data_IF_649502488694
#
_entry.id   IF_649502488694
#
_cell.length_a   1.000
_cell.length_b   1.000
_cell.length_c   1.000
_cell.angle_alpha   90.00
_cell.angle_beta   90.00
_cell.angle_gamma   90.00
#
_symmetry.space_group_name_H-M   'P 1'
#
loop_
_entity.id
_entity.type
_entity.pdbx_description
1 polymer ?
#
# COMPACT_ATOMS: atom_id res chain seq x y z
N UNK A 1 -16.23 2.44 39.11
CA UNK A 1 -15.87 3.66 39.93
C UNK A 1 -17.24 4.48 38.29
N UNK A 2 -18.16 5.05 39.07
CA UNK A 2 -19.25 5.57 38.24
C UNK A 2 -18.89 7.06 38.60
N UNK A 3 -18.93 7.68 37.02
CA UNK A 3 -18.62 9.43 37.29
C UNK A 3 -20.43 9.61 36.88
N UNK A 4 -20.68 10.61 36.82
CA UNK A 4 -21.91 11.16 37.04
C UNK A 4 -22.01 12.53 35.83
N UNK A 5 -23.39 12.10 34.88
CA UNK A 5 -24.10 13.03 34.58
C UNK A 5 -24.73 14.35 35.33
N UNK A 6 -24.80 15.52 34.61
CA UNK A 6 -25.44 16.73 35.29
C UNK A 6 -24.56 17.80 35.75
N UNK A 7 -24.70 18.81 34.78
CA UNK A 7 -25.06 20.60 35.39
C UNK A 7 -25.15 21.20 34.14
N UNK A 8 -26.04 20.90 33.11
CA UNK A 8 -27.18 21.80 33.36
C UNK A 8 -26.79 23.50 33.69
N UNK A 9 -26.30 24.49 32.84
CA UNK A 9 -26.72 25.71 32.93
C UNK A 9 -27.62 26.36 31.87
N UNK A 10 -28.60 27.37 32.47
CA UNK A 10 -29.30 27.90 31.66
C UNK A 10 -29.53 29.26 31.94
N UNK A 11 -30.40 29.59 30.63
CA UNK A 11 -30.53 31.17 30.17
C UNK A 11 -29.81 32.23 30.12
N UNK A 12 -30.16 32.63 29.05
CA UNK A 12 -31.27 33.77 28.37
C UNK A 12 -31.27 33.94 27.55
N UNK A 13 -32.82 34.43 26.90
CA UNK A 13 -33.18 35.37 25.79
C UNK A 13 -32.75 36.37 25.25
N UNK A 14 -32.04 36.81 24.17
CA UNK A 14 -32.62 38.15 23.60
C UNK A 14 -33.11 37.93 22.30
N UNK A 15 -34.21 38.96 22.58
CA UNK A 15 -35.55 38.94 21.73
C UNK A 15 -34.76 40.68 21.04
N UNK A 16 -34.43 40.72 20.14
CA UNK A 16 -34.67 41.94 18.99
C UNK A 16 -35.67 41.80 18.18
N UNK A 17 -36.72 42.18 18.53
CA UNK A 17 -37.76 42.59 17.03
C UNK A 17 -37.60 43.99 16.69
N UNK A 18 -37.14 43.78 15.14
CA UNK A 18 -36.93 45.14 14.37
C UNK A 18 -37.61 44.58 12.96
N UNK A 19 -38.77 45.22 12.94
CA UNK A 19 -39.40 44.76 11.68
C UNK A 19 -38.83 46.17 10.66
N UNK A 20 -38.42 45.43 9.08
CA UNK A 20 -38.07 46.50 7.85
C UNK A 20 -38.52 45.47 6.80
N UNK A 21 -39.73 46.29 6.15
CA UNK A 21 -40.27 46.03 5.01
C UNK A 21 -38.70 46.30 3.59
N UNK A 22 -38.30 45.02 3.18
CA UNK A 22 -37.63 45.13 2.42
C UNK A 22 -38.31 44.54 1.52
N UNK A 23 -38.79 46.06 0.03
CA UNK A 23 -39.03 46.02 -0.93
C UNK A 23 -38.18 44.73 -1.85
N UNK A 24 -38.48 43.93 -2.65
CA UNK A 24 -37.91 42.40 -3.19
C UNK A 24 -38.31 43.28 -4.59
N UNK A 25 -37.50 43.45 -4.94
CA UNK A 25 -36.45 44.17 -6.81
C UNK A 25 -36.32 42.60 -7.71
N UNK A 26 -37.07 42.26 -8.71
CA UNK A 26 -35.99 40.62 -9.09
C UNK A 26 -35.38 40.94 -9.68
N UNK A 27 -33.83 40.48 -8.38
CA UNK A 27 -32.23 40.94 -9.30
C UNK A 27 -32.08 39.66 -10.11
N UNK A 28 -31.29 39.80 -10.90
CA UNK A 28 -32.00 38.18 -11.74
C UNK A 28 -30.99 36.71 -11.21
N UNK A 29 -31.66 35.59 -10.61
CA UNK A 29 -30.91 34.35 -10.49
C UNK A 29 -29.80 34.14 -11.36
N UNK A 30 -28.41 34.34 -11.29
CA UNK A 30 -27.51 33.71 -12.11
C UNK A 30 -26.55 32.98 -10.73
N UNK A 31 -27.43 31.77 -10.65
CA UNK A 31 -26.60 30.42 -9.92
C UNK A 31 -26.10 30.02 -10.68
N UNK A 32 -24.35 30.27 -10.60
CA UNK A 32 -23.35 29.44 -10.86
C UNK A 32 -23.56 28.35 -10.37
N UNK A 33 -23.86 27.00 -10.77
CA UNK A 33 -23.53 25.38 -9.96
C UNK A 33 -22.63 25.45 -10.93
N UNK A 34 -21.11 25.67 -10.49
CA UNK A 34 -20.25 25.12 -10.94
C UNK A 34 -20.30 23.34 -10.69
N UNK A 35 -20.28 22.90 -11.47
CA UNK A 35 -19.96 21.30 -11.50
C UNK A 35 -18.67 21.17 -11.04
N UNK A 36 -18.84 20.56 -9.32
CA UNK A 36 -17.54 19.82 -8.77
C UNK A 36 -17.41 18.68 -9.94
N UNK A 37 -17.27 18.39 -10.93
CA UNK A 37 -17.00 17.04 -11.54
C UNK A 37 -15.51 16.18 -10.21
N UNK A 38 -16.06 15.20 -9.77
CA UNK A 38 -15.17 14.40 -9.25
C UNK A 38 -13.87 13.65 -10.05
N UNK A 39 -12.79 14.20 -9.61
CA UNK A 39 -11.58 13.94 -9.83
C UNK A 39 -11.46 12.62 -9.57
N UNK A 40 -11.63 11.44 -10.32
CA UNK A 40 -10.92 10.19 -10.18
C UNK A 40 -9.83 10.29 -10.31
N UNK A 41 -8.68 9.80 -9.18
CA UNK A 41 -7.23 10.23 -9.25
C UNK A 41 -7.15 8.70 -9.92
N UNK A 42 -6.52 8.86 -11.07
CA UNK A 42 -6.27 7.26 -12.03
C UNK A 42 -4.92 7.15 -11.21
N UNK A 43 -4.83 5.72 -10.64
CA UNK A 43 -3.63 4.88 -10.51
C UNK A 43 -2.59 5.18 -11.42
N UNK A 44 -1.24 5.58 -11.30
CA UNK A 44 -0.48 5.81 -11.82
C UNK A 44 0.39 5.02 -11.81
N UNK A 45 0.75 3.90 -12.83
CA UNK A 45 1.21 2.71 -12.80
C UNK A 45 2.83 3.12 -13.03
N UNK A 46 4.28 2.45 -11.90
CA UNK A 46 5.37 3.03 -11.34
C UNK A 46 6.37 2.33 -13.34
N UNK A 47 7.24 3.43 -13.46
CA UNK A 47 8.39 2.78 -14.08
C UNK A 47 9.89 2.08 -13.83
N UNK A 48 9.12 0.51 -13.33
CA UNK A 48 9.95 -0.24 -12.20
C UNK A 48 11.60 -0.01 -13.83
N UNK A 49 12.30 0.24 -12.63
CA UNK A 49 14.04 -0.18 -12.84
C UNK A 49 15.03 -1.25 -12.31
N UNK A 50 14.14 -1.99 -11.81
CA UNK A 50 14.60 -2.95 -10.67
C UNK A 50 14.76 -4.29 -11.76
N UNK A 51 15.82 -4.77 -11.84
CA UNK A 51 16.14 -5.92 -12.43
C UNK A 51 15.90 -7.27 -11.79
N UNK A 52 15.66 -7.76 -12.22
CA UNK A 52 15.14 -9.31 -11.27
C UNK A 52 13.61 -9.99 -10.63
N UNK A 53 13.95 -10.92 -9.96
CA UNK A 53 12.32 -11.34 -9.21
C UNK A 53 12.11 -10.18 -8.60
N UNK A 54 10.94 -9.85 -8.57
CA UNK A 54 10.27 -8.43 -7.53
C UNK A 54 8.81 -8.27 -7.43
N UNK A 55 8.63 -8.55 -6.45
CA UNK A 55 7.07 -7.88 -6.02
C UNK A 55 6.45 -6.52 -5.40
N UNK A 56 5.99 -5.70 -6.65
CA UNK A 56 5.67 -4.53 -6.64
C UNK A 56 4.36 -3.98 -6.54
N UNK A 57 3.74 -2.79 -5.84
CA UNK A 57 2.40 -2.22 -6.03
C UNK A 57 2.11 -2.27 -7.16
N UNK A 58 1.10 -2.35 -7.76
CA UNK A 58 0.27 -1.58 -9.09
C UNK A 58 0.37 -0.23 -9.19
N UNK A 59 0.42 0.42 -8.49
CA UNK A 59 0.08 2.14 -8.48
C UNK A 59 1.64 2.81 -7.51
N UNK A 60 2.10 3.93 -8.40
CA UNK A 60 3.18 4.50 -8.08
C UNK A 60 2.86 5.03 -6.66
N UNK A 61 2.00 5.60 -6.24
CA UNK A 61 0.80 6.21 -4.80
C UNK A 61 2.12 7.20 -4.31
N UNK A 62 2.01 8.04 -5.24
CA UNK A 62 3.04 9.37 -5.30
C UNK A 62 4.60 8.90 -4.78
N UNK A 63 5.48 8.07 -4.99
CA UNK A 63 6.85 7.99 -5.35
C UNK A 63 7.08 9.19 -6.26
N UNK A 64 8.89 10.02 -5.68
CA UNK A 64 8.75 10.96 -6.23
C UNK A 64 9.63 10.50 -7.33
N UNK A 65 9.99 9.48 -7.63
CA UNK A 65 11.33 9.19 -9.08
C UNK A 65 10.10 8.54 -9.62
N UNK A 66 8.97 8.16 -9.55
CA UNK A 66 7.90 7.34 -10.50
C UNK A 66 8.63 5.86 -10.46
N UNK A 67 9.13 5.21 -9.17
CA UNK A 67 9.89 4.11 -9.41
C UNK A 67 9.10 2.64 -9.23
N UNK A 68 8.21 3.48 -8.00
CA UNK A 68 6.83 2.56 -7.84
C UNK A 68 7.76 1.75 -5.99
N UNK A 69 6.99 0.97 -5.50
CA UNK A 69 7.05 0.42 -4.55
C UNK A 69 7.40 -0.88 -4.48
N UNK A 70 8.65 -1.48 -3.54
CA UNK A 70 8.66 -3.10 -3.78
C UNK A 70 8.87 -3.25 -2.42
N UNK A 71 8.77 -4.53 -2.15
CA UNK A 71 9.06 -5.14 -0.78
C UNK A 71 10.73 -4.96 -0.73
N UNK A 72 11.44 -4.82 0.79
CA UNK A 72 12.53 -4.66 0.92
C UNK A 72 12.78 -5.09 1.95
N UNK A 73 14.30 -5.17 2.24
CA UNK A 73 14.83 -5.41 3.64
C UNK A 73 15.13 -4.27 4.21
N UNK A 74 14.99 -3.65 5.26
CA UNK A 74 15.17 -2.44 6.15
C UNK A 74 16.63 -1.88 6.17
N UNK A 75 17.19 -1.32 5.86
CA UNK A 75 18.32 -0.28 5.91
C UNK A 75 19.03 -0.75 4.83
N UNK A 76 20.19 -1.33 5.02
CA UNK A 76 21.72 -1.65 3.65
C UNK A 76 21.83 -3.33 3.56
N UNK A 77 21.07 -3.99 2.89
CA UNK A 77 21.15 -5.69 2.63
C UNK A 77 20.54 -6.37 4.01
N UNK A 78 20.86 -7.61 4.53
CA UNK A 78 20.01 -8.27 5.20
C UNK A 78 19.84 -8.08 6.37
N UNK A 79 18.28 -7.73 6.48
CA UNK A 79 17.85 -7.54 8.45
C UNK A 79 16.63 -8.13 8.42
N UNK A 80 16.13 -8.49 9.96
CA UNK A 80 15.21 -9.00 9.99
C UNK A 80 13.90 -8.18 9.66
N UNK A 81 13.89 -6.91 9.67
CA UNK A 81 12.32 -6.29 9.25
C UNK A 81 12.77 -6.05 7.59
N UNK A 82 11.19 -5.88 7.20
CA UNK A 82 10.83 -5.36 5.86
C UNK A 82 9.85 -4.62 5.88
N UNK A 83 10.22 -3.68 5.01
CA UNK A 83 9.03 -2.46 4.23
C UNK A 83 8.61 -2.70 3.03
N UNK A 84 7.96 -1.65 2.82
CA UNK A 84 8.00 -1.00 1.31
C UNK A 84 8.88 -0.10 1.20
N UNK A 85 9.46 -0.09 -0.04
CA UNK A 85 11.10 0.63 -0.71
C UNK A 85 10.45 1.27 -1.98
N UNK A 86 10.93 2.48 -2.44
CA UNK A 86 11.00 2.84 -3.63
C UNK A 86 12.20 1.29 -4.91
N UNK A 87 11.37 1.16 -5.67
CA UNK A 87 11.78 0.01 -6.32
C UNK A 87 13.31 0.23 -7.39
N UNK A 88 14.55 0.21 -6.01
CA UNK A 88 15.66 0.95 -6.78
C UNK A 88 16.17 0.39 -7.91
N UNK A 89 16.63 1.32 -9.11
CA UNK A 89 17.55 0.51 -10.09
C UNK A 89 18.57 -0.71 -9.49
N UNK A 90 19.39 -0.50 -8.82
CA UNK A 90 20.46 -0.80 -7.88
C UNK A 90 20.00 -1.60 -6.59
N UNK A 91 20.86 -2.66 -5.79
CA UNK A 91 20.68 -3.05 -4.46
C UNK A 91 19.75 -4.26 -4.64
N UNK A 92 19.94 -5.66 -3.99
CA UNK A 92 19.61 -6.99 -4.48
C UNK A 92 18.50 -6.64 -2.92
N UNK A 93 18.18 -6.12 -2.03
CA UNK A 93 17.42 -6.01 -0.92
C UNK A 93 16.31 -6.15 -1.64
N UNK A 94 15.70 -5.43 -2.35
CA UNK A 94 14.34 -5.36 -3.02
C UNK A 94 14.19 -6.67 -3.56
N UNK A 95 15.10 -7.31 -3.90
CA UNK A 95 14.88 -9.12 -5.11
C UNK A 95 14.08 -10.02 -4.01
N UNK A 96 12.66 -10.11 -4.43
CA UNK A 96 11.78 -11.12 -3.59
C UNK A 96 11.28 -11.59 -4.71
N UNK A 97 10.54 -13.56 -4.77
CA UNK A 97 10.58 -14.45 -5.12
C UNK A 97 8.88 -14.72 -4.51
N UNK A 98 7.65 -14.92 -5.52
CA UNK A 98 6.86 -15.50 -4.91
C UNK A 98 6.71 -17.49 -5.17
N UNK A 99 6.32 -18.36 -4.56
CA UNK A 99 6.41 -19.98 -4.54
C UNK A 99 4.94 -19.86 -4.89
N UNK A 100 4.05 -19.89 -6.20
CA UNK A 100 2.56 -20.30 -5.86
C UNK A 100 2.37 -21.61 -4.79
N UNK A 101 3.26 -22.46 -5.43
CA UNK A 101 2.81 -24.21 -5.11
C UNK A 101 2.65 -24.40 -3.81
N UNK A 102 3.79 -23.83 -3.05
CA UNK A 102 3.84 -23.57 -1.13
C UNK A 102 3.45 -21.83 -0.55
N UNK A 103 2.70 -21.15 -1.43
CA UNK A 103 2.78 -20.14 -0.92
C UNK A 103 3.32 -19.40 0.28
N UNK A 104 4.52 -18.84 -0.56
CA UNK A 104 5.67 -18.36 0.10
C UNK A 104 6.27 -17.46 -0.67
N UNK A 105 6.86 -16.44 0.66
CA UNK A 105 7.61 -15.16 -0.31
C UNK A 105 9.07 -15.08 0.31
N UNK A 106 9.76 -15.61 -0.91
CA UNK A 106 11.25 -16.04 -0.32
C UNK A 106 12.27 -14.58 -1.24
N UNK A 107 13.08 -14.54 -0.55
CA UNK A 107 14.29 -13.89 -0.97
C UNK A 107 15.25 -14.48 -2.25
N UNK A 108 15.04 -13.37 -2.86
CA UNK A 108 16.13 -14.10 -4.17
C UNK A 108 17.68 -13.83 -3.89
N UNK A 109 17.83 -12.83 -2.84
CA UNK A 109 19.09 -12.59 -2.44
C UNK A 109 19.75 -13.63 -1.36
N UNK A 110 19.16 -13.72 -0.07
CA UNK A 110 19.43 -14.18 0.85
C UNK A 110 18.97 -15.78 0.68
N UNK A 111 19.65 -16.50 -0.04
CA UNK A 111 19.18 -18.25 0.28
C UNK A 111 18.50 -18.46 1.43
N UNK A 112 17.09 -19.47 1.54
CA UNK A 112 16.31 -20.18 2.66
C UNK A 112 15.77 -18.93 3.96
N UNK A 113 15.61 -17.53 2.97
CA UNK A 113 15.24 -16.29 3.98
C UNK A 113 14.23 -16.21 3.01
N UNK A 114 12.50 -16.27 3.94
CA UNK A 114 11.35 -16.02 3.61
C UNK A 114 10.98 -14.30 4.53
N UNK A 115 9.87 -14.44 3.61
CA UNK A 115 8.81 -12.81 4.50
C UNK A 115 8.14 -13.88 5.58
N UNK A 116 7.79 -13.26 6.75
CA UNK A 116 6.89 -14.00 7.43
C UNK A 116 5.93 -12.46 8.27
N UNK A 117 5.30 -13.21 8.35
CA UNK A 117 4.27 -11.86 9.59
C UNK A 117 4.51 -12.45 11.15
N UNK A 118 6.10 -12.12 11.80
CA UNK A 118 6.58 -12.35 12.57
C UNK A 118 6.64 -11.42 13.65
N UNK A 119 6.49 -9.83 13.72
CA UNK A 119 6.42 -9.00 14.62
C UNK A 119 5.35 -8.29 15.01
N UNK A 120 4.16 -9.44 15.17
CA UNK A 120 2.80 -9.04 15.09
C UNK A 120 2.39 -7.47 16.23
N UNK A 121 3.28 -7.02 17.04
CA UNK A 121 3.06 -6.14 17.88
C UNK A 121 3.88 -4.80 17.78
N UNK A 122 4.61 -5.17 16.84
CA UNK A 122 4.87 -3.69 15.81
C UNK A 122 3.99 -3.36 14.25
N UNK A 123 3.41 -2.12 14.97
CA UNK A 123 2.44 -1.47 14.06
C UNK A 123 3.16 -0.70 12.53
N UNK A 124 4.00 -0.76 12.69
CA UNK A 124 5.04 0.15 11.49
C UNK A 124 5.88 -1.14 10.72
N UNK A 125 5.69 -2.13 11.14
CA UNK A 125 6.76 -3.01 10.47
C UNK A 125 6.51 -4.71 10.88
N UNK A 126 5.07 -5.31 10.59
CA UNK A 126 4.95 -6.58 11.35
C UNK A 126 5.53 -7.58 10.66
N UNK A 127 6.04 -7.48 9.27
CA UNK A 127 6.67 -8.30 8.79
C UNK A 127 8.14 -8.44 8.80
N UNK A 128 8.97 -9.55 8.60
CA UNK A 128 10.23 -9.68 8.88
C UNK A 128 10.50 -10.73 7.77
N UNK A 129 11.90 -11.14 7.57
CA UNK A 129 12.67 -11.72 7.03
C UNK A 129 13.82 -12.84 7.53
N UNK A 130 13.31 -14.26 7.61
CA UNK A 130 13.48 -15.40 9.03
C UNK A 130 13.81 -16.39 8.27
N UNK A 131 14.42 -17.36 8.50
CA UNK A 131 14.71 -18.60 7.95
C UNK A 131 13.42 -18.95 7.06
N UNK A 132 13.28 -20.07 6.36
CA UNK A 132 12.07 -20.67 5.77
C UNK A 132 11.78 -21.60 6.59
N UNK A 133 10.42 -21.71 6.70
CA UNK A 133 9.87 -22.67 7.57
C UNK A 133 8.46 -23.43 6.99
N UNK A 134 8.46 -24.78 6.42
CA UNK A 134 7.16 -25.44 5.41
C UNK A 134 5.83 -25.58 6.30
N UNK A 135 6.20 -25.69 7.94
CA UNK A 135 5.53 -25.48 8.54
C UNK A 135 4.67 -24.47 9.81
N UNK A 136 5.13 -23.24 9.13
CA UNK A 136 4.64 -21.54 9.35
C UNK A 136 3.84 -20.97 8.90
N UNK A 137 2.63 -21.02 9.74
CA UNK A 137 1.34 -20.21 8.82
C UNK A 137 1.69 -19.09 8.67
N UNK A 138 2.77 -18.53 9.79
CA UNK A 138 2.87 -16.51 9.40
C UNK A 138 3.57 -16.67 8.04
N UNK A 139 4.78 -17.75 7.35
CA UNK A 139 5.05 -17.91 6.11
C UNK A 139 4.58 -18.32 4.68
N UNK A 140 3.05 -18.48 5.11
CA UNK A 140 2.14 -18.93 3.89
C UNK A 140 1.09 -17.68 3.74
N UNK A 141 1.11 -17.29 2.35
CA UNK A 141 0.65 -16.22 1.43
C UNK A 141 -0.25 -16.89 0.30
N UNK A 142 -1.02 -16.40 0.15
CA UNK A 142 -1.48 -16.62 -1.04
C UNK A 142 -2.17 -15.35 -1.99
N UNK A 143 -1.52 -15.25 -2.90
CA UNK A 143 -1.66 -14.20 -3.96
C UNK A 143 -2.94 -14.81 -5.63
N UNK A 144 -3.79 -13.93 -5.45
CA UNK A 144 -5.02 -13.60 -6.27
C UNK A 144 -4.54 -13.29 -7.36
N UNK A 145 -4.16 -13.60 -8.65
CA UNK A 145 -3.55 -12.82 -9.93
C UNK A 145 -5.00 -11.96 -10.41
N UNK A 146 -5.97 -12.17 -9.95
CA UNK A 146 -6.91 -11.16 -10.59
C UNK A 146 -7.43 -9.79 -10.09
N UNK A 147 -6.86 -9.83 -8.83
CA UNK A 147 -7.43 -9.10 -7.43
C UNK A 147 -6.13 -8.11 -7.59
N UNK A 148 -5.12 -8.99 -7.75
CA UNK A 148 -3.35 -8.32 -7.27
C UNK A 148 -3.39 -8.56 -6.05
N UNK A 149 -4.30 -9.10 -5.14
CA UNK A 149 -3.93 -9.57 -3.41
C UNK A 149 -3.48 -9.96 -3.27
N UNK A 150 -2.20 -9.98 -1.45
CA UNK A 150 -1.48 -11.16 -1.09
C UNK A 150 -2.18 -11.16 0.17
N UNK A 151 -2.50 -12.65 0.21
CA UNK A 151 -3.35 -12.77 1.89
C UNK A 151 -2.70 -13.69 2.65
N UNK A 152 -2.58 -13.20 3.85
CA UNK A 152 -2.24 -14.25 4.48
C UNK A 152 -2.76 -15.52 4.83
N UNK A 153 -2.04 -16.32 4.74
CA UNK A 153 -2.70 -17.98 4.28
C UNK A 153 -3.87 -18.31 5.72
N UNK A 154 -3.36 -18.30 6.59
CA UNK A 154 -4.07 -18.40 7.81
C UNK A 154 -5.42 -17.15 8.34
N UNK A 155 -4.78 -16.20 7.53
CA UNK A 155 -5.46 -15.35 7.68
C UNK A 155 -6.67 -14.10 6.54
N UNK A 156 -7.60 -15.48 5.74
CA UNK A 156 -7.77 -14.76 4.52
C UNK A 156 -8.43 -13.70 4.22
N UNK A 157 -9.07 -13.08 4.80
CA UNK A 157 -9.38 -11.98 5.56
C UNK A 157 -8.39 -10.28 5.20
N UNK A 158 -7.13 -10.66 5.67
CA UNK A 158 -6.23 -9.39 5.96
C UNK A 158 -5.09 -10.09 4.60
N UNK A 159 -4.75 -8.53 4.04
CA UNK A 159 -3.93 -8.55 3.18
C UNK A 159 -2.58 -7.86 3.69
N UNK A 160 -1.73 -8.13 2.94
CA UNK A 160 -0.54 -7.03 2.88
C UNK A 160 -0.92 -5.81 2.06
N UNK A 161 -0.22 -4.97 2.66
CA UNK A 161 -0.64 -3.37 2.66
C UNK A 161 0.75 -2.39 2.59
N UNK A 162 0.64 -1.26 2.13
CA UNK A 162 1.62 -0.45 2.68
C UNK A 162 1.11 0.77 3.84
N UNK A 163 1.75 1.63 4.05
CA UNK A 163 1.02 2.65 4.82
C UNK A 163 0.79 3.75 3.77
N UNK A 164 -0.13 5.10 4.49
CA UNK A 164 -0.19 6.17 3.43
C UNK A 164 0.87 7.03 4.15
N UNK A 165 1.72 6.74 5.15
CA UNK A 165 2.82 7.90 5.16
C UNK A 165 4.19 7.43 4.25
N UNK A 166 4.75 8.76 3.57
CA UNK A 166 6.27 8.48 2.72
C UNK A 166 7.25 9.12 3.86
N UNK A 167 8.52 7.91 4.13
CA UNK A 167 9.43 8.43 5.01
C UNK A 167 10.26 8.58 3.99
N UNK A 168 11.29 9.34 4.16
CA UNK A 168 12.95 9.71 3.51
C UNK A 168 13.54 8.51 4.35
N UNK A 169 14.31 8.18 2.73
CA UNK A 169 15.37 6.83 2.54
C UNK A 169 16.73 7.42 1.95
N UNK A 170 17.04 8.80 1.64
CA UNK A 170 18.11 9.14 1.04
C UNK A 170 17.77 9.54 -0.48
N UNK A 171 18.18 9.08 -1.59
CA UNK A 171 17.83 9.51 -2.67
C UNK A 171 16.58 8.65 -3.01
N UNK A 172 16.22 8.07 -2.62
CA UNK A 172 14.86 6.96 -2.65
C UNK A 172 13.88 7.24 -1.20
N UNK A 173 12.32 6.34 -1.29
CA UNK A 173 11.92 6.65 -0.25
C UNK A 173 11.43 5.31 0.53
N UNK A 174 10.65 5.25 1.53
CA UNK A 174 9.93 4.19 2.57
C UNK A 174 8.77 4.47 2.85
N UNK A 175 7.82 3.13 3.24
CA UNK A 175 6.34 2.70 3.42
C UNK A 175 6.43 2.02 4.35
N UNK A 176 5.45 1.87 5.81
CA UNK A 176 5.45 0.93 6.35
C UNK A 176 4.84 -0.20 5.57
N UNK A 177 5.20 -1.63 5.89
CA UNK A 177 4.48 -2.80 4.91
C UNK A 177 3.60 -3.68 5.85
N UNK A 178 2.18 -3.60 6.14
CA UNK A 178 1.57 -3.72 6.91
C UNK A 178 0.64 -4.93 6.32
N UNK A 179 -0.12 -5.44 7.54
CA UNK A 179 -0.99 -6.34 7.51
C UNK A 179 -2.57 -5.79 7.78
N UNK A 180 -3.46 -5.21 6.98
CA UNK A 180 -4.75 -4.85 7.83
C UNK A 180 -5.91 -6.02 6.66
N UNK A 181 -7.22 -5.62 7.08
CA UNK A 181 -8.18 -6.12 6.86
C UNK A 181 -8.54 -5.89 4.95
N UNK A 182 -8.39 -6.53 4.15
CA UNK A 182 -8.72 -6.65 2.88
C UNK A 182 -9.72 -5.53 2.21
N UNK A 183 -11.10 -5.39 3.33
CA UNK A 183 -12.38 -4.29 2.78
C UNK A 183 -12.42 -3.02 3.44
N UNK A 184 -11.52 -2.93 4.09
CA UNK A 184 -11.27 -1.56 4.77
C UNK A 184 -10.20 -0.61 3.60
N UNK A 185 -9.23 -1.59 3.14
CA UNK A 185 -8.28 -0.72 1.91
C UNK A 185 -8.46 -0.49 0.64
N UNK A 186 -7.95 0.64 0.02
CA UNK A 186 -8.09 1.05 -0.79
C UNK A 186 -7.39 0.10 -2.36
N UNK A 187 -8.18 -0.20 -3.01
CA UNK A 187 -6.94 -0.94 -4.14
C UNK A 187 -5.49 -0.81 -4.54
N UNK A 188 -5.73 1.14 -4.04
CA UNK A 188 -4.29 1.14 -4.96
C UNK A 188 -2.95 1.15 -3.74
N UNK A 189 -3.40 0.67 -2.74
CA UNK A 189 -2.68 0.34 -1.28
C UNK A 189 -2.12 -1.62 -1.28
N UNK A 190 -3.18 -1.99 -2.13
CA UNK A 190 -3.26 -3.58 -1.65
C UNK A 190 -2.93 -4.27 -3.17
N UNK A 191 -3.02 -4.03 -4.28
CA UNK A 191 -2.42 -4.24 -5.90
C UNK A 191 -1.51 -4.51 -6.03
N UNK A 192 -0.37 -5.68 -5.50
CA UNK A 192 0.30 -6.18 -5.57
C UNK A 192 0.99 -6.95 -7.34
N UNK A 193 1.84 -6.53 -8.06
CA UNK A 193 2.33 -7.14 -9.10
C UNK A 193 2.95 -7.98 -9.32
N UNK A 194 3.14 -9.62 -9.18
CA UNK A 194 4.75 -10.48 -8.95
C UNK A 194 4.91 -9.92 -10.51
N UNK A 195 6.45 -9.88 -10.48
CA UNK A 195 7.37 -10.04 -11.46
C UNK A 195 8.21 -10.92 -11.55
N UNK A 196 8.68 -11.98 -12.49
CA UNK A 196 9.39 -13.01 -12.30
C UNK A 196 10.33 -12.48 -12.75
N UNK A 197 11.75 -12.94 -12.59
CA UNK A 197 13.36 -12.47 -13.31
C UNK A 197 13.24 -13.21 -14.45
N UNK A 198 12.66 -14.12 -14.93
CA UNK A 198 12.93 -14.83 -16.17
C UNK A 198 11.96 -13.65 -17.27
N UNK A 199 10.92 -12.99 -17.11
CA UNK A 199 10.48 -12.44 -18.18
C UNK A 199 11.24 -11.55 -19.35
N UNK A 200 12.40 -11.97 -18.59
CA UNK A 200 13.63 -10.39 -19.50
C UNK A 200 14.05 -11.73 -20.40
N UNK A 201 13.80 -12.91 -20.65
CA UNK A 201 13.81 -14.17 -21.68
C UNK A 201 13.17 -14.02 -22.51
N UNK A 202 12.13 -13.59 -22.16
CA UNK A 202 10.60 -13.47 -23.15
C UNK A 202 10.54 -12.30 -24.42
N UNK A 203 11.67 -11.64 -23.91
CA UNK A 203 11.49 -10.20 -24.71
C UNK A 203 12.88 -10.16 -25.81
N UNK A 204 13.51 -11.01 -26.04
CA UNK A 204 14.15 -11.53 -27.14
C UNK A 204 13.16 -12.53 -27.77
N UNK A 205 12.59 -12.31 -28.63
CA UNK A 205 12.02 -13.16 -29.84
C UNK A 205 13.77 -13.53 -30.36
N UNK A 206 13.77 -15.42 -30.20
CA UNK A 206 14.92 -15.30 -31.49
C UNK A 206 14.34 -15.08 -32.57
N UNK A 207 15.12 -14.47 -33.62
CA UNK A 207 14.48 -14.62 -35.09
C UNK A 207 14.75 -16.18 -35.67
N UNK A 208 13.82 -17.19 -35.44
CA UNK A 208 13.97 -18.15 -35.77
C UNK A 208 13.32 -17.91 -37.64
N UNK A 209 14.61 -17.99 -38.65
CA UNK A 209 13.99 -18.76 -40.12
C UNK A 209 13.79 -19.62 -39.97
N UNK A 210 12.65 -19.41 -40.83
CA UNK A 210 12.05 -20.39 -41.85
C UNK A 210 10.94 -19.76 -42.61
#
# INVERSE_FOLDING_TARGET
>A
MVMSLQELNAMTPYNFAATAKARIAPAGLAALAGLLLPQSVLAESPVIQTEGPIIHLADNLDESAGLGWCIDTEGRGESDALHAHSCKPTGDDVLFSYAPDIGRIESATYAGKCMAYSARDDAENPFGLVPCDDSDPNQQFSYDPESGQIHLGAEAAQCVTVSAAIDDAGPYQSRDLLLAACDELDPSFKTWIIRDGTDLSSRIRPIQEQ
#
